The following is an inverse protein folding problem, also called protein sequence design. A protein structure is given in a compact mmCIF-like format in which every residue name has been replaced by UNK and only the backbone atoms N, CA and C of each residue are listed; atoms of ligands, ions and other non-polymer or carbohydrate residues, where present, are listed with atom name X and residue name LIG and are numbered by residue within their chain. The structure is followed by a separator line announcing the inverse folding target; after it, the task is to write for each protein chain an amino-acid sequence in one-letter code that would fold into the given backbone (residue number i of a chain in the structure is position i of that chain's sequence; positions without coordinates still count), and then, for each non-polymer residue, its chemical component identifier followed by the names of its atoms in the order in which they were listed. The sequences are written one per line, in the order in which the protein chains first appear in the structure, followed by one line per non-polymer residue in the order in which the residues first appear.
data_IF_669259846296
#
_entry.id   IF_669259846296
#
_cell.length_a   1.000
_cell.length_b   1.000
_cell.length_c   1.000
_cell.angle_alpha   90.00
_cell.angle_beta   90.00
_cell.angle_gamma   90.00
#
_symmetry.space_group_name_H-M   'P 1'
#
loop_
_entity.id
_entity.type
_entity.pdbx_description
1 polymer ?
#
# COMPACT_ATOMS: atom_id res chain seq x y z
N UNK A 1 4.44 2.62 -3.63
CA UNK A 1 5.39 2.11 -2.15
C UNK A 1 5.67 2.33 -1.27
N UNK A 2 5.26 3.06 -0.07
CA UNK A 2 6.03 3.43 0.90
C UNK A 2 6.40 3.22 2.19
N UNK A 3 7.87 3.41 2.62
CA UNK A 3 8.12 2.83 3.87
C UNK A 3 8.73 3.54 4.62
N UNK A 4 8.65 3.75 6.23
CA UNK A 4 8.80 4.70 7.08
C UNK A 4 10.07 3.81 7.62
N UNK A 5 11.01 4.54 7.82
CA UNK A 5 12.31 3.72 8.96
C UNK A 5 12.11 4.71 10.61
N UNK A 6 12.35 4.18 11.32
CA UNK A 6 11.86 3.85 13.02
C UNK A 6 13.12 4.07 14.13
N UNK A 7 13.71 4.65 14.55
CA UNK A 7 15.25 4.47 15.12
C UNK A 7 14.68 3.36 16.66
N UNK A 8 13.60 3.39 17.04
CA UNK A 8 12.67 3.16 18.29
C UNK A 8 11.68 2.05 17.66
N UNK A 9 10.97 1.09 18.20
CA UNK A 9 10.40 -0.02 18.48
C UNK A 9 8.79 0.71 18.33
N UNK A 10 8.84 1.52 19.86
CA UNK A 10 7.41 1.76 20.01
C UNK A 10 7.12 2.73 19.13
N UNK A 11 8.09 3.59 18.57
CA UNK A 11 7.61 4.92 17.71
C UNK A 11 7.03 4.32 16.41
N UNK A 12 7.66 3.26 15.47
CA UNK A 12 6.95 2.38 14.75
C UNK A 12 6.00 1.51 14.61
N UNK A 13 5.77 1.68 16.10
CA UNK A 13 4.11 0.55 16.72
C UNK A 13 2.79 2.02 16.90
N UNK A 14 3.41 3.28 17.16
CA UNK A 14 2.85 4.36 17.24
C UNK A 14 2.11 4.64 15.67
N UNK A 15 3.37 4.51 14.83
CA UNK A 15 2.84 5.39 13.76
C UNK A 15 1.98 4.00 12.81
N UNK A 16 2.15 3.10 13.20
CA UNK A 16 1.61 2.20 12.76
C UNK A 16 0.00 1.83 13.22
N UNK A 17 -0.41 1.96 14.13
CA UNK A 17 -1.62 2.50 15.01
C UNK A 17 -1.95 3.33 14.58
N UNK A 18 -1.53 4.58 14.28
CA UNK A 18 -2.27 5.59 14.08
C UNK A 18 -2.73 5.54 12.28
N UNK A 19 -1.78 4.72 11.61
CA UNK A 19 -2.22 4.27 10.14
C UNK A 19 -3.69 3.37 9.82
N UNK A 20 -3.26 2.22 10.93
CA UNK A 20 -4.38 1.59 11.10
C UNK A 20 -5.66 2.41 11.66
N UNK A 21 -5.90 3.40 12.04
CA UNK A 21 -6.84 4.74 12.65
C UNK A 21 -7.70 4.80 11.78
N UNK A 22 -6.80 5.45 10.88
CA UNK A 22 -7.14 6.31 9.68
C UNK A 22 -8.43 5.55 8.68
N UNK A 23 -9.22 6.99 8.07
CA UNK A 23 -10.42 6.68 7.25
C UNK A 23 -9.41 6.07 5.83
N UNK A 24 -10.36 5.63 5.34
CA UNK A 24 -9.72 4.78 3.62
C UNK A 24 -9.13 5.87 2.92
N UNK A 25 -9.94 7.22 2.82
CA UNK A 25 -9.53 8.38 1.78
C UNK A 25 -8.15 8.90 1.74
N UNK A 26 -7.87 8.57 3.19
CA UNK A 26 -6.37 8.95 3.92
C UNK A 26 -5.13 8.62 2.79
N UNK A 27 -5.65 7.17 3.45
CA UNK A 27 -4.75 6.27 3.23
C UNK A 27 -4.13 6.11 1.65
N UNK A 28 -5.54 6.26 1.17
CA UNK A 28 -5.46 6.22 -0.49
C UNK A 28 -4.66 7.84 -0.72
N UNK A 29 -5.07 8.54 -0.59
CA UNK A 29 -4.05 10.00 -0.21
C UNK A 29 -3.02 9.92 -0.36
N UNK A 30 -2.45 9.33 0.31
CA UNK A 30 -0.76 8.99 1.08
C UNK A 30 0.00 8.12 0.38
N UNK A 31 -0.99 7.23 -0.64
CA UNK A 31 -0.51 6.03 -1.49
C UNK A 31 -0.37 7.21 -2.92
N UNK A 32 -1.21 8.08 -3.03
CA UNK A 32 -1.40 8.35 -4.39
C UNK A 32 -0.19 9.64 -4.50
N UNK A 33 -0.10 10.11 -3.48
CA UNK A 33 1.19 11.05 -3.27
C UNK A 33 2.55 10.81 -3.58
N UNK A 34 2.83 9.28 -3.55
CA UNK A 34 4.34 8.92 -3.80
C UNK A 34 3.90 8.25 -5.41
N UNK A 35 2.71 7.82 -5.05
CA UNK A 35 2.09 6.91 -6.80
C UNK A 35 1.12 6.94 -7.34
N UNK A 36 1.01 8.25 -8.27
CA UNK A 36 -0.11 9.02 -8.78
C UNK A 36 -0.46 7.86 -9.30
N UNK A 37 0.20 7.21 -10.50
CA UNK A 37 -0.30 6.44 -11.44
C UNK A 37 -0.42 4.53 -11.46
N UNK A 38 -0.44 4.45 -9.78
CA UNK A 38 -0.70 3.08 -9.01
C UNK A 38 -0.40 2.19 -9.79
N UNK A 39 1.60 2.80 -10.37
CA UNK A 39 2.19 1.59 -10.93
C UNK A 39 2.03 0.20 -10.60
N UNK A 40 2.24 -0.77 -10.47
CA UNK A 40 2.49 -2.25 -9.50
C UNK A 40 3.75 -2.63 -10.01
N UNK A 41 4.39 -1.93 -8.12
CA UNK A 41 6.03 -2.45 -7.56
C UNK A 41 6.05 -3.50 -7.63
N UNK A 42 4.83 -4.41 -7.82
CA UNK A 42 5.40 -6.18 -7.45
C UNK A 42 6.25 -6.57 -8.67
N UNK A 43 5.95 -6.08 -9.66
CA UNK A 43 6.15 -6.31 -11.29
C UNK A 43 7.67 -5.53 -11.00
N UNK A 44 8.30 -4.31 -10.21
CA UNK A 44 9.61 -3.68 -10.36
C UNK A 44 10.70 -4.42 -9.31
N UNK A 45 9.58 -4.75 -8.38
CA UNK A 45 10.32 -6.10 -7.43
C UNK A 45 10.91 -7.15 -8.22
N UNK A 46 10.60 -7.64 -8.93
CA UNK A 46 10.53 -8.81 -9.37
C UNK A 46 9.67 -10.06 -9.30
N UNK A 47 8.44 -9.85 -8.38
CA UNK A 47 7.68 -10.64 -8.25
C UNK A 47 6.79 -10.88 -9.69
N UNK A 48 5.71 -11.46 -9.45
CA UNK A 48 4.46 -11.84 -10.63
C UNK A 48 3.84 -10.62 -10.60
N UNK A 49 3.43 -10.04 -11.61
CA UNK A 49 2.19 -8.89 -11.46
C UNK A 49 1.42 -9.73 -11.02
N UNK A 50 0.40 -8.86 -9.94
CA UNK A 50 -0.78 -9.67 -9.65
C UNK A 50 -1.82 -10.16 -10.35
N UNK A 51 -1.91 -11.31 -10.44
CA UNK A 51 -2.89 -11.92 -11.37
C UNK A 51 -4.35 -11.02 -11.42
N UNK A 52 -5.00 -10.60 -12.06
CA UNK A 52 -6.10 -10.06 -12.08
C UNK A 52 -6.63 -11.33 -12.07
N UNK A 53 -7.69 -11.12 -11.57
CA UNK A 53 -8.55 -11.84 -10.92
C UNK A 53 -9.65 -11.69 -11.98
N UNK A 54 -9.62 -11.80 -13.04
CA UNK A 54 -11.10 -11.88 -13.86
C UNK A 54 -11.72 -12.55 -13.44
N UNK A 55 -12.76 -11.33 -12.98
CA UNK A 55 -14.22 -11.81 -12.49
C UNK A 55 -14.03 -13.02 -13.98
N UNK A 56 -13.98 -13.94 -13.76
CA UNK A 56 -14.81 -15.20 -14.24
C UNK A 56 -16.58 -14.36 -13.94
N UNK A 57 -17.17 -13.02 -14.87
CA UNK A 57 -18.53 -13.27 -14.73
C UNK A 57 -19.14 -14.73 -15.30
N UNK A 58 -19.06 -15.69 -14.60
CA UNK A 58 -20.12 -16.56 -14.96
C UNK A 58 -21.54 -16.77 -15.34
N UNK A 59 -21.90 -17.76 -16.32
CA UNK A 59 -23.59 -17.27 -17.05
C UNK A 59 -24.73 -16.97 -15.95
#
# INVERSE_FOLDING_TARGET
MRFEMFDDMPSAIGREKQLKRWHRPWKINLIESDNPHWEDLAVALGFDPMRSTTRMDGP
#
